data_IF_407258112312
#
_entry.id   IF_407258112312
#
_cell.length_a   1.000
_cell.length_b   1.000
_cell.length_c   1.000
_cell.angle_alpha   90.00
_cell.angle_beta   90.00
_cell.angle_gamma   90.00
#
_symmetry.space_group_name_H-M   'P 1'
#
loop_
_entity.id
_entity.type
_entity.pdbx_description
1 polymer ?
#
# COMPACT_ATOMS: atom_id res chain seq x y z
N UNK A 1 5.43 5.65 7.32
CA UNK A 1 6.34 6.11 6.57
C UNK A 1 5.66 6.59 5.31
N UNK A 2 5.77 7.91 4.31
CA UNK A 2 5.32 8.19 2.95
C UNK A 2 6.20 8.76 2.12
N UNK A 3 5.33 8.60 0.91
CA UNK A 3 6.32 9.53 -0.33
C UNK A 3 5.65 10.70 -0.28
N UNK A 4 6.69 12.16 -0.40
CA UNK A 4 6.45 13.06 -0.65
C UNK A 4 6.04 13.57 -1.64
N UNK A 5 5.29 13.51 -2.37
CA UNK A 5 5.10 13.94 -3.78
C UNK A 5 4.23 15.74 -4.42
N UNK A 6 5.07 15.36 -5.18
CA UNK A 6 4.96 17.13 -5.70
C UNK A 6 3.74 17.15 -6.63
N UNK A 7 2.79 17.84 -6.46
CA UNK A 7 1.90 18.14 -7.09
C UNK A 7 1.47 19.07 -8.30
N UNK A 8 1.62 18.91 -9.30
CA UNK A 8 1.40 19.53 -10.38
C UNK A 8 -0.05 19.90 -10.67
N UNK A 9 -0.72 21.13 -10.56
CA UNK A 9 -2.18 21.12 -10.89
C UNK A 9 -1.62 22.60 -11.92
N UNK A 10 -2.93 22.33 -12.77
CA UNK A 10 -3.40 23.58 -13.86
C UNK A 10 -4.88 23.48 -14.26
N UNK A 11 -5.24 24.14 -14.98
CA UNK A 11 -6.10 24.14 -15.94
C UNK A 11 -6.95 22.46 -16.53
N UNK A 12 -5.75 22.16 -16.73
CA UNK A 12 -6.16 20.61 -17.40
C UNK A 12 -5.90 19.67 -16.22
N UNK A 13 -5.88 19.88 -15.18
CA UNK A 13 -5.95 19.17 -14.05
C UNK A 13 -4.38 18.83 -13.42
N UNK A 14 -4.19 17.66 -12.27
CA UNK A 14 -3.17 17.12 -11.62
C UNK A 14 -2.44 16.49 -12.40
N UNK A 15 -0.90 16.38 -12.48
CA UNK A 15 0.15 15.34 -12.87
C UNK A 15 0.93 15.41 -11.44
N UNK A 16 1.09 14.15 -10.95
CA UNK A 16 2.25 13.64 -10.61
C UNK A 16 3.05 12.56 -10.27
N UNK A 17 4.08 12.41 -10.30
CA UNK A 17 5.23 10.90 -10.47
C UNK A 17 5.75 10.75 -9.87
N UNK A 18 6.14 9.25 -9.80
CA UNK A 18 7.01 8.34 -9.07
C UNK A 18 7.81 8.29 -9.46
N UNK A 19 9.41 7.90 -9.41
CA UNK A 19 10.73 7.71 -9.96
C UNK A 19 11.56 6.75 -9.11
N UNK A 20 11.48 5.84 -9.38
CA UNK A 20 12.68 4.59 -8.27
C UNK A 20 13.48 5.29 -7.97
N UNK A 21 13.99 5.43 -6.18
CA UNK A 21 14.96 5.74 -6.14
C UNK A 21 15.14 6.67 -5.74
N UNK A 22 14.11 8.10 -6.74
CA UNK A 22 14.23 9.48 -6.14
C UNK A 22 12.80 9.48 -4.99
N UNK A 23 11.75 9.15 -5.46
CA UNK A 23 10.27 9.75 -4.98
C UNK A 23 10.43 8.63 -3.79
N UNK A 24 10.60 7.22 -4.18
CA UNK A 24 10.47 6.12 -3.46
C UNK A 24 11.79 5.45 -2.88
N UNK A 25 12.02 5.18 -2.13
CA UNK A 25 13.88 4.35 -1.35
C UNK A 25 13.64 3.40 -1.90
N UNK A 26 13.05 2.77 -3.09
CA UNK A 26 13.67 1.18 -3.52
C UNK A 26 13.38 1.15 -5.04
N UNK A 27 14.20 0.32 -6.07
CA UNK A 27 13.49 0.16 -7.07
C UNK A 27 12.48 -0.28 -7.74
N UNK A 28 11.35 0.33 -8.75
CA UNK A 28 10.15 0.01 -8.64
C UNK A 28 10.43 -1.55 -9.74
N UNK A 29 9.91 -3.07 -9.37
CA UNK A 29 10.08 -4.01 -10.30
C UNK A 29 8.58 -4.56 -10.45
N UNK A 30 7.28 -3.93 -9.80
CA UNK A 30 5.77 -4.44 -10.57
C UNK A 30 5.23 -3.35 -9.81
N UNK A 31 4.11 -3.08 -10.78
CA UNK A 31 2.52 -2.26 -10.38
C UNK A 31 1.33 -3.49 -10.50
N UNK A 32 0.73 -3.06 -9.17
CA UNK A 32 -0.68 -3.49 -9.42
C UNK A 32 -1.48 -2.67 -8.87
N UNK A 33 -2.60 -2.66 -8.95
CA UNK A 33 -3.76 -2.26 -8.76
C UNK A 33 -5.06 -2.90 -7.77
N UNK A 34 -5.51 -2.39 -7.00
CA UNK A 34 -6.72 -3.01 -6.64
C UNK A 34 -7.96 -1.71 -6.59
N UNK A 35 -9.00 -2.57 -7.08
CA UNK A 35 -10.70 -1.69 -7.37
C UNK A 35 -11.33 -2.32 -6.82
N UNK A 36 -12.73 -2.06 -7.14
CA UNK A 36 -14.08 -2.59 -6.99
C UNK A 36 -14.21 -3.77 -5.66
N UNK A 37 -13.35 -2.85 -4.40
CA UNK A 37 -13.90 -3.80 -3.57
C UNK A 37 -14.96 -4.03 -2.97
N UNK A 38 -15.96 -4.63 -2.47
CA UNK A 38 -17.17 -5.02 -1.99
C UNK A 38 -17.30 -4.30 -0.74
N UNK A 39 -18.56 -3.76 -0.05
CA UNK A 39 -18.88 -3.21 0.68
C UNK A 39 -18.67 -4.69 2.00
N UNK A 40 -17.60 -3.90 3.00
CA UNK A 40 -17.36 -4.75 3.98
C UNK A 40 -16.23 -6.37 3.95
N UNK A 41 -15.36 -6.12 2.46
CA UNK A 41 -14.33 -6.94 2.33
C UNK A 41 -13.16 -6.22 2.27
N UNK A 42 -11.92 -7.03 2.71
CA UNK A 42 -10.84 -6.27 2.96
C UNK A 42 -9.42 -7.40 2.49
N UNK A 43 -8.78 -6.45 1.93
CA UNK A 43 -7.44 -6.91 1.28
C UNK A 43 -6.24 -7.02 1.95
N UNK A 44 -5.51 -7.29 1.83
CA UNK A 44 -3.88 -8.02 2.09
C UNK A 44 -4.16 -8.94 3.24
N UNK A 45 -4.25 -8.93 4.47
CA UNK A 45 -4.24 -9.82 5.26
C UNK A 45 -3.04 -10.79 4.89
N UNK A 46 -1.67 -10.60 5.12
CA UNK A 46 -0.67 -10.87 4.64
C UNK A 46 0.49 -10.39 5.40
N UNK A 47 2.00 -11.04 5.43
CA UNK A 47 2.99 -10.62 5.46
C UNK A 47 3.54 -11.08 4.03
N UNK A 48 4.35 -9.65 3.58
CA UNK A 48 4.84 -9.36 2.28
C UNK A 48 6.41 -9.61 2.32
N UNK A 49 7.26 -10.02 2.12
CA UNK A 49 8.78 -10.40 2.50
C UNK A 49 9.45 -9.15 1.61
N UNK A 50 8.70 -8.12 0.88
CA UNK A 50 9.66 -7.42 0.28
C UNK A 50 9.04 -5.96 0.41
N UNK A 51 9.88 -4.57 -0.16
CA UNK A 51 8.57 -3.61 0.26
C UNK A 51 7.65 -2.83 -0.90
N UNK A 52 7.07 -2.60 0.09
CA UNK A 52 5.81 -1.96 -0.91
C UNK A 52 5.40 -0.61 -0.22
N UNK A 53 4.90 0.28 -1.42
CA UNK A 53 3.80 1.60 -0.83
C UNK A 53 2.64 0.95 -1.82
N UNK A 54 1.74 1.65 -0.97
CA UNK A 54 -0.21 1.69 -1.55
C UNK A 54 0.21 3.11 -1.46
N UNK A 55 -0.58 3.61 -2.57
CA UNK A 55 -0.93 5.10 -2.91
C UNK A 55 -2.36 4.95 -3.39
N UNK A 56 -3.25 5.98 -2.74
CA UNK A 56 -5.06 5.73 -3.09
C UNK A 56 -4.44 6.93 -4.34
N UNK A 57 -5.37 6.53 -5.08
CA UNK A 57 -5.57 7.61 -6.51
C UNK A 57 -6.99 7.60 -6.42
N UNK A 58 -7.58 6.90 -5.99
CA UNK A 58 -9.74 7.37 -6.14
C UNK A 58 -9.83 7.03 -4.94
N UNK A 59 -10.87 7.83 -4.78
CA UNK A 59 -11.61 7.67 -3.56
C UNK A 59 -10.85 7.54 -2.29
N UNK A 60 -10.87 6.53 -1.10
CA UNK A 60 -10.01 6.44 0.49
C UNK A 60 -10.40 4.78 0.36
N UNK A 61 -9.38 4.78 1.59
CA UNK A 61 -9.56 3.51 2.55
C UNK A 61 -8.95 3.39 3.90
N UNK A 62 -8.90 2.40 4.49
CA UNK A 62 -7.98 2.44 5.97
C UNK A 62 -6.91 1.22 5.18
N UNK A 63 -6.18 1.60 6.32
CA UNK A 63 -5.17 0.34 6.39
C UNK A 63 -4.46 0.46 7.59
N UNK A 64 -3.98 -0.98 8.00
CA UNK A 64 -3.85 -1.42 9.41
C UNK A 64 -2.12 -1.99 9.33
N UNK A 65 -1.27 -1.88 9.85
CA UNK A 65 0.40 -2.42 9.80
C UNK A 65 1.19 -2.36 10.83
N UNK A 66 1.69 -3.60 10.89
CA UNK A 66 2.09 -4.32 11.96
C UNK A 66 3.48 -5.04 12.15
N UNK A 67 4.38 -4.47 12.92
CA UNK A 67 5.83 -5.63 12.87
C UNK A 67 5.82 -6.69 13.71
N UNK A 68 4.65 -6.67 14.59
CA UNK A 68 4.44 -7.48 15.09
C UNK A 68 4.33 -7.16 16.85
N UNK A 69 4.91 -5.93 17.07
CA UNK A 69 5.38 -5.48 18.33
C UNK A 69 4.24 -3.52 18.07
N UNK A 70 4.69 -3.14 17.25
CA UNK A 70 3.50 -1.94 17.04
C UNK A 70 2.90 -2.49 16.18
N UNK A 71 1.47 -1.44 16.13
CA UNK A 71 0.50 -1.32 15.18
C UNK A 71 -0.26 -0.01 15.12
N UNK A 72 -0.20 0.55 13.47
CA UNK A 72 -0.56 1.62 12.91
C UNK A 72 -1.46 1.61 12.25
N UNK A 73 -2.53 2.78 12.09
CA UNK A 73 -3.41 2.64 11.19
C UNK A 73 -3.35 3.99 10.62
N UNK A 74 -3.65 3.96 9.06
CA UNK A 74 -3.69 4.78 7.89
C UNK A 74 -4.83 5.13 7.27
N UNK A 75 -4.93 6.51 7.13
CA UNK A 75 -6.45 6.57 6.01
C UNK A 75 -5.50 7.03 5.02
N UNK A 76 -5.91 6.55 3.67
CA UNK A 76 -5.38 6.75 2.48
C UNK A 76 -6.55 7.51 1.61
N UNK A 77 -6.44 8.14 1.53
CA UNK A 77 -6.96 9.38 0.57
C UNK A 77 -6.41 9.49 -0.56
N UNK A 78 -7.37 9.58 -2.14
CA UNK A 78 -6.72 10.56 -3.23
C UNK A 78 -6.41 11.90 -3.08
N UNK A 79 -5.83 12.37 -3.88
CA UNK A 79 -5.16 11.75 -4.93
C UNK A 79 -3.78 10.99 -4.88
N UNK A 80 -2.86 10.93 -3.55
CA UNK A 80 -2.12 10.53 -3.53
C UNK A 80 -2.04 10.38 -2.16
N UNK A 81 -3.10 10.14 -1.58
CA UNK A 81 -2.20 9.54 -0.13
C UNK A 81 -1.76 8.19 -0.22
N UNK A 82 -0.63 8.00 0.59
CA UNK A 82 0.27 6.76 0.34
C UNK A 82 0.89 6.37 2.05
N UNK A 83 1.24 5.69 1.55
CA UNK A 83 2.20 4.30 2.99
C UNK A 83 2.89 3.45 2.63
N UNK A 84 4.43 4.04 2.90
CA UNK A 84 5.28 2.72 2.79
C UNK A 84 5.09 1.55 3.49
N UNK A 85 5.08 0.43 3.47
CA UNK A 85 5.15 -0.68 4.24
C UNK A 85 6.66 -1.84 3.97
N UNK A 86 7.37 -1.85 4.45
CA UNK A 86 8.60 -2.16 4.78
C UNK A 86 8.32 -3.94 4.53
N UNK A 87 9.41 -4.63 4.27
CA UNK A 87 9.42 -6.16 3.87
C UNK A 87 9.49 -6.72 6.07
N UNK A 88 8.28 -7.71 5.96
CA UNK A 88 8.10 -8.01 6.93
C UNK A 88 7.41 -7.71 7.39
N UNK A 89 6.14 -6.75 7.11
CA UNK A 89 5.35 -6.53 7.69
C UNK A 89 3.86 -6.47 7.50
N UNK A 90 3.14 -7.15 8.43
CA UNK A 90 1.70 -7.50 8.07
C UNK A 90 0.80 -6.34 7.95
N UNK A 91 -0.17 -6.40 6.90
CA UNK A 91 -0.78 -5.56 6.46
C UNK A 91 -2.56 -5.88 6.15
N UNK A 92 -3.25 -5.11 6.66
CA UNK A 92 -5.09 -5.58 6.28
C UNK A 92 -5.40 -4.11 5.66
N UNK A 93 -5.96 -4.32 4.71
CA UNK A 93 -6.71 -2.43 3.61
C UNK A 93 -8.35 -2.98 4.05
N UNK A 94 -9.07 -2.05 4.49
CA UNK A 94 -10.24 -2.44 4.74
C UNK A 94 -11.07 -0.37 5.01
N UNK A 95 -12.35 -1.25 4.46
CA UNK A 95 -12.98 0.47 4.56
C UNK A 95 -12.78 1.46 3.40
N UNK A 96 -12.48 0.40 2.19
CA UNK A 96 -12.72 1.10 0.76
C UNK A 96 -14.28 1.58 0.54
N UNK A 97 -14.42 2.75 -0.21
CA UNK A 97 -15.22 3.68 -0.98
C UNK A 97 -15.67 3.13 -1.59
N UNK A 98 -16.88 2.98 -2.35
CA UNK A 98 -17.18 2.72 -3.67
C UNK A 98 -16.41 2.95 -4.71
N UNK A 99 -16.04 4.27 -5.15
CA UNK A 99 -14.84 4.38 -5.90
C UNK A 99 -13.16 4.28 -6.03
N UNK A 100 -12.69 3.43 -4.55
CA UNK A 100 -11.01 3.54 -4.23
C UNK A 100 -10.47 2.60 -4.90
N UNK A 101 -9.64 3.36 -5.62
CA UNK A 101 -8.35 2.65 -6.66
C UNK A 101 -6.84 3.18 -5.97
N UNK A 102 -6.46 1.87 -5.36
CA UNK A 102 -5.34 2.25 -5.09
C UNK A 102 -3.82 1.21 -6.33
N UNK A 103 -2.91 2.03 -6.26
CA UNK A 103 -1.70 1.31 -7.23
C UNK A 103 -1.11 1.27 -5.96
N UNK A 104 -0.60 -0.10 -5.96
CA UNK A 104 1.03 -0.78 -5.22
C UNK A 104 2.06 -1.39 -6.02
N UNK A 105 3.00 -0.36 -5.22
CA UNK A 105 4.69 -0.48 -5.96
C UNK A 105 5.08 -1.62 -5.27
N UNK A 106 5.95 -2.40 -5.60
CA UNK A 106 7.16 -3.14 -5.14
C UNK A 106 8.52 -3.48 -5.71
N UNK A 107 9.18 -3.56 -4.69
CA UNK A 107 10.52 -3.79 -5.23
C UNK A 107 10.93 -4.83 -5.56
N UNK A 108 10.27 -6.08 -5.91
CA UNK A 108 10.08 -7.25 -6.56
C UNK A 108 9.23 -8.38 -7.25
N UNK A 109 9.24 -8.76 -8.37
CA UNK A 109 8.23 -9.40 -9.34
C UNK A 109 7.66 -10.22 -8.22
N UNK A 110 6.23 -10.68 -8.74
CA UNK A 110 5.29 -11.74 -8.18
C UNK A 110 5.88 -12.73 -8.11
N UNK A 111 5.86 -13.49 -6.78
CA UNK A 111 6.23 -14.73 -5.99
C UNK A 111 5.42 -15.04 -4.86
N UNK A 112 4.22 -16.04 -5.13
CA UNK A 112 3.93 -16.35 -3.83
C UNK A 112 4.27 -16.69 -2.51
N UNK A 113 5.57 -17.39 -2.68
CA UNK A 113 5.86 -17.82 -1.71
C UNK A 113 6.41 -16.71 -0.83
N UNK A 114 6.38 -15.39 -1.37
CA UNK A 114 6.76 -14.21 -0.65
C UNK A 114 5.93 -13.49 0.42
N UNK A 115 4.92 -14.64 0.23
CA UNK A 115 3.74 -14.00 0.79
C UNK A 115 3.12 -15.28 2.37
N UNK A 116 3.04 -14.59 3.46
CA UNK A 116 2.25 -15.15 4.52
C UNK A 116 1.14 -15.01 5.26
N UNK A 117 0.36 -15.87 5.06
CA UNK A 117 -1.27 -15.37 5.34
C UNK A 117 -1.39 -16.20 7.10
N UNK A 118 -0.89 -16.28 7.64
CA UNK A 118 -0.93 -16.89 8.64
C UNK A 118 -0.11 -16.33 10.03
N UNK A 119 -1.44 -14.86 9.84
CA UNK A 119 -0.95 -13.82 11.24
C UNK A 119 -0.82 -14.07 12.32
N UNK A 120 -1.49 -15.61 13.24
CA UNK A 120 -0.88 -16.32 14.26
C UNK A 120 0.61 -16.56 14.42
N UNK A 121 0.90 -17.30 13.46
CA UNK A 121 2.26 -17.82 13.34
C UNK A 121 2.85 -16.37 13.00
N UNK A 122 2.90 -15.33 12.84
CA UNK A 122 3.50 -14.15 12.80
C UNK A 122 4.12 -13.40 13.51
N UNK A 123 2.62 -13.22 14.51
CA UNK A 123 2.46 -12.92 15.62
C UNK A 123 3.16 -13.46 17.25
N UNK A 124 3.51 -14.85 16.85
CA UNK A 124 3.84 -15.48 17.40
C UNK A 124 5.59 -15.74 17.61
N UNK A 125 5.56 -15.58 15.93
CA UNK A 125 7.35 -15.82 16.18
C UNK A 125 8.00 -14.29 16.26
N UNK A 126 7.82 -13.51 17.40
CA UNK A 126 8.19 -12.66 17.96
C UNK A 126 9.57 -13.01 18.48
#
# INVERSE_FOLDING_TARGET
>A
MKMELVNHWDDRGLLFSIESKQDIPFEIQRVFFISNVPKGKTRGNHVYKHNECVICIAGNCRIAVTDGKDKREYTLSAPHGNVIIPAGTWRSLYDFSADCILAVLSDAHFEITDYTFDRSQFMNGD
#
